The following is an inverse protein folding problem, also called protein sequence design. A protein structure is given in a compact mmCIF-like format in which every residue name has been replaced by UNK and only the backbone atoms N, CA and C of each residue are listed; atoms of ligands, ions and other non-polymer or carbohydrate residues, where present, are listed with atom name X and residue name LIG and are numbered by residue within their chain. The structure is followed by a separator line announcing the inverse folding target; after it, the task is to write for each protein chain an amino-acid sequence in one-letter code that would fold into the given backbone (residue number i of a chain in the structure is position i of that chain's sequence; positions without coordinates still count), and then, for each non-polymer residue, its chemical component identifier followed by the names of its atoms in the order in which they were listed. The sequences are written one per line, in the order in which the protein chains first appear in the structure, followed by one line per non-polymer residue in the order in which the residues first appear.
data_IF_750956916092
#
_entry.id   IF_750956916092
#
_cell.length_a   1.000
_cell.length_b   1.000
_cell.length_c   1.000
_cell.angle_alpha   90.00
_cell.angle_beta   90.00
_cell.angle_gamma   90.00
#
_symmetry.space_group_name_H-M   'P 1'
#
loop_
_entity.id
_entity.type
_entity.pdbx_description
1 polymer ?
#
# COMPACT_ATOMS: atom_id res chain seq x y z
N UNK A 1 -12.46 -34.77 -11.58
CA UNK A 1 -13.76 -34.33 -12.57
C UNK A 1 -13.60 -32.37 -12.85
N UNK A 2 -14.18 -32.58 -14.21
CA UNK A 2 -14.14 -31.26 -14.97
C UNK A 2 -14.39 -29.99 -13.32
N UNK A 3 -15.36 -30.00 -12.93
CA UNK A 3 -15.89 -29.10 -11.73
C UNK A 3 -15.25 -28.86 -10.47
N UNK A 4 -14.29 -29.65 -10.16
CA UNK A 4 -12.90 -30.27 -9.45
C UNK A 4 -11.89 -28.96 -9.99
N UNK A 5 -11.81 -29.11 -10.97
CA UNK A 5 -10.27 -28.48 -11.98
C UNK A 5 -10.99 -26.88 -11.82
N UNK A 6 -12.00 -26.54 -11.76
CA UNK A 6 -12.33 -25.17 -12.00
C UNK A 6 -12.72 -24.24 -11.08
N UNK A 7 -13.13 -25.12 -9.38
CA UNK A 7 -13.07 -24.76 -8.37
C UNK A 7 -11.69 -24.69 -8.34
N UNK A 8 -10.98 -25.03 -8.39
CA UNK A 8 -9.28 -25.10 -8.29
C UNK A 8 -8.60 -23.71 -8.75
N UNK A 9 -9.16 -23.23 -10.50
CA UNK A 9 -8.94 -22.07 -10.47
C UNK A 9 -9.18 -20.62 -9.88
N UNK A 10 -10.67 -20.83 -9.45
CA UNK A 10 -11.29 -20.12 -9.13
C UNK A 10 -10.53 -19.68 -7.88
N UNK A 11 -10.16 -20.50 -7.36
CA UNK A 11 -9.46 -20.56 -5.50
C UNK A 11 -7.99 -20.02 -6.22
N UNK A 12 -7.33 -20.15 -7.04
CA UNK A 12 -6.11 -19.64 -7.16
C UNK A 12 -6.34 -18.56 -7.78
N UNK A 13 -7.26 -17.67 -8.73
CA UNK A 13 -7.21 -16.88 -8.55
C UNK A 13 -7.81 -15.84 -7.86
N UNK A 14 -8.58 -15.97 -6.84
CA UNK A 14 -9.04 -15.69 -5.42
C UNK A 14 -7.72 -15.37 -4.76
N UNK A 15 -6.86 -16.37 -4.15
CA UNK A 15 -5.61 -16.23 -3.33
C UNK A 15 -4.70 -14.72 -3.81
N UNK A 16 -4.67 -14.75 -5.13
CA UNK A 16 -3.48 -13.93 -6.09
C UNK A 16 -4.46 -12.72 -5.30
N UNK A 17 -5.75 -12.68 -5.24
CA UNK A 17 -6.02 -11.08 -5.08
C UNK A 17 -6.21 -10.66 -3.48
N UNK A 18 -5.68 -11.72 -3.15
CA UNK A 18 -5.91 -11.62 -1.38
C UNK A 18 -4.49 -11.23 -0.82
N UNK A 19 -3.07 -11.33 -1.67
CA UNK A 19 -1.73 -10.71 -1.63
C UNK A 19 -2.12 -9.32 -2.36
N UNK A 20 -0.88 -8.55 -1.50
CA UNK A 20 -0.41 -7.54 -2.70
C UNK A 20 1.31 -7.46 -2.04
N UNK A 21 1.82 -7.62 -3.50
CA UNK A 21 3.25 -7.66 -4.23
C UNK A 21 3.72 -6.60 -3.24
N UNK A 22 3.65 -5.46 -3.30
CA UNK A 22 4.21 -4.34 -3.12
C UNK A 22 3.57 -3.97 -1.24
N UNK A 23 4.32 -4.03 -0.48
CA UNK A 23 3.82 -3.70 1.04
C UNK A 23 5.15 -2.80 1.74
N UNK A 24 4.02 -1.50 2.50
CA UNK A 24 5.21 -0.86 3.16
C UNK A 24 4.99 -1.32 4.60
N UNK A 25 6.10 -1.89 5.31
CA UNK A 25 5.57 -1.70 7.03
C UNK A 25 6.28 -0.39 7.83
N UNK A 26 5.49 0.10 8.44
CA UNK A 26 5.23 1.25 9.42
C UNK A 26 5.72 1.39 10.83
N UNK A 27 6.99 1.22 11.61
CA UNK A 27 7.57 1.10 12.44
C UNK A 27 7.39 2.33 13.16
N UNK A 28 6.99 2.46 14.71
CA UNK A 28 6.47 3.80 14.93
C UNK A 28 6.76 3.39 16.47
N UNK A 29 6.98 4.79 17.49
CA UNK A 29 7.00 4.60 18.97
C UNK A 29 5.92 5.01 19.07
N UNK A 30 5.07 3.92 20.12
CA UNK A 30 3.45 4.59 20.61
C UNK A 30 3.48 5.88 22.05
N UNK A 31 4.81 6.13 22.20
CA UNK A 31 4.54 7.19 23.44
C UNK A 31 4.14 8.62 23.25
N UNK A 32 4.14 8.63 21.64
CA UNK A 32 3.44 10.09 21.16
C UNK A 32 1.90 9.73 20.83
N UNK A 33 0.98 10.59 21.30
CA UNK A 33 -0.48 10.69 20.85
C UNK A 33 -1.08 10.73 19.33
N UNK A 34 0.19 11.25 18.73
CA UNK A 34 -0.16 11.53 17.52
C UNK A 34 0.66 10.82 16.13
N UNK A 35 1.61 10.00 17.09
CA UNK A 35 2.75 8.49 16.27
C UNK A 35 2.27 8.22 15.40
N UNK A 36 1.27 7.19 15.67
CA UNK A 36 0.89 6.44 14.24
C UNK A 36 0.17 7.38 13.38
N UNK A 37 -0.15 8.04 13.51
CA UNK A 37 -0.73 9.30 12.15
C UNK A 37 0.33 9.68 11.46
N UNK A 38 0.96 10.76 11.69
CA UNK A 38 1.91 11.24 11.75
C UNK A 38 3.11 10.29 10.88
N UNK A 39 3.55 9.15 11.40
CA UNK A 39 4.03 8.46 10.38
C UNK A 39 3.26 7.73 8.96
N UNK A 40 2.30 7.29 9.46
CA UNK A 40 1.81 6.70 7.96
C UNK A 40 1.86 8.11 7.17
N UNK A 41 1.27 9.48 7.74
CA UNK A 41 1.41 10.31 6.61
C UNK A 41 2.71 10.28 5.33
N UNK A 42 3.86 10.41 6.32
CA UNK A 42 5.35 10.58 6.15
C UNK A 42 5.07 8.78 5.03
N UNK A 43 4.56 8.04 5.19
CA UNK A 43 4.93 7.00 4.10
C UNK A 43 3.55 7.14 3.08
N UNK A 44 2.46 7.89 3.12
CA UNK A 44 1.89 7.98 2.30
C UNK A 44 2.16 9.09 1.05
N UNK A 45 3.02 10.01 2.20
CA UNK A 45 3.51 11.27 0.76
C UNK A 45 4.86 10.66 -0.30
N UNK A 46 5.90 9.69 0.66
CA UNK A 46 6.35 9.23 0.19
C UNK A 46 6.19 8.54 -1.31
N UNK A 47 4.92 7.55 -0.86
CA UNK A 47 4.27 6.57 -2.48
C UNK A 47 3.55 7.98 -3.33
N UNK A 48 3.25 8.81 -2.75
CA UNK A 48 2.71 10.06 -3.88
C UNK A 48 3.95 10.38 -4.47
N UNK A 49 4.71 11.02 -3.61
CA UNK A 49 5.75 11.22 -4.15
C UNK A 49 6.30 10.39 -5.46
N UNK A 50 6.55 9.23 -5.53
CA UNK A 50 7.32 8.17 -6.46
C UNK A 50 5.95 7.62 -7.36
N UNK A 51 4.81 8.07 -7.24
CA UNK A 51 3.58 8.39 -8.22
C UNK A 51 3.38 9.12 -8.99
N UNK A 52 3.98 10.15 -9.42
CA UNK A 52 3.94 11.41 -9.73
C UNK A 52 4.76 11.31 -11.56
N UNK A 53 3.97 12.13 -12.30
CA UNK A 53 4.55 11.89 -13.51
C UNK A 53 5.93 12.31 -13.63
N UNK A 54 6.68 12.17 -14.46
CA UNK A 54 8.37 12.41 -14.56
C UNK A 54 8.28 13.85 -14.36
N UNK A 55 7.36 14.57 -15.36
CA UNK A 55 7.56 16.07 -15.17
C UNK A 55 7.12 17.10 -14.06
N UNK A 56 6.76 16.26 -13.27
CA UNK A 56 6.31 16.98 -11.80
C UNK A 56 7.49 16.86 -10.96
N UNK A 57 8.03 18.17 -9.83
CA UNK A 57 8.79 18.13 -9.16
C UNK A 57 8.06 18.06 -7.66
N UNK A 58 8.88 16.95 -7.46
CA UNK A 58 7.94 16.05 -5.81
C UNK A 58 8.13 16.98 -4.47
N UNK A 59 8.58 17.65 -4.44
CA UNK A 59 8.58 19.00 -3.42
C UNK A 59 7.51 19.63 -3.39
N UNK A 60 6.37 19.78 -4.13
CA UNK A 60 5.59 20.90 -4.69
C UNK A 60 4.45 19.81 -4.03
N UNK A 61 4.24 18.36 -4.15
CA UNK A 61 3.34 17.41 -4.08
C UNK A 61 3.75 16.96 -2.13
N UNK A 62 1.97 17.45 -1.35
CA UNK A 62 2.29 16.54 -0.01
C UNK A 62 0.74 16.92 0.32
N UNK A 63 0.50 16.18 1.22
CA UNK A 63 -0.84 15.59 2.00
C UNK A 63 -0.08 16.35 3.55
N UNK A 64 -1.12 16.56 4.25
CA UNK A 64 -0.93 17.47 5.54
C UNK A 64 -1.56 17.26 6.39
N UNK A 65 -1.92 17.25 7.55
CA UNK A 65 -2.96 16.92 8.48
C UNK A 65 -3.58 17.71 9.33
#
# INVERSE_FOLDING_TARGET
GPITREAAKEMSAFLQHLETEDNVKVWFNNKGWHAMVSFLNVAHNAVLRTSLHRDRNPEEYGITA
#
